data_IF_613460998019
#
_entry.id   IF_613460998019
#
_cell.length_a   1.000
_cell.length_b   1.000
_cell.length_c   1.000
_cell.angle_alpha   90.00
_cell.angle_beta   90.00
_cell.angle_gamma   90.00
#
_symmetry.space_group_name_H-M   'P 1'
#
loop_
_entity.id
_entity.type
_entity.pdbx_description
1 polymer ?
#
# COMPACT_ATOMS: atom_id res chain seq x y z
N UNK A 1 24.39 4.96 -46.20
CA UNK A 1 25.26 6.08 -45.69
C UNK A 1 24.27 6.94 -44.67
N UNK A 2 24.26 6.57 -42.98
CA UNK A 2 25.33 7.23 -42.29
C UNK A 2 25.56 8.90 -42.89
N UNK A 3 25.20 9.69 -41.28
CA UNK A 3 24.64 9.89 -40.66
C UNK A 3 24.46 10.96 -39.78
N UNK A 4 23.92 11.00 -39.05
CA UNK A 4 24.29 10.77 -37.66
C UNK A 4 22.83 11.54 -36.48
N UNK A 5 22.35 10.48 -35.46
CA UNK A 5 21.55 10.97 -34.21
C UNK A 5 22.62 11.76 -33.12
N UNK A 6 22.82 13.08 -32.25
CA UNK A 6 23.36 13.68 -31.65
C UNK A 6 22.21 13.24 -30.55
N UNK A 7 23.04 12.37 -29.48
CA UNK A 7 22.71 12.68 -28.26
C UNK A 7 23.01 13.48 -27.35
N UNK A 8 22.05 14.26 -26.48
CA UNK A 8 22.33 15.31 -25.28
C UNK A 8 22.58 14.46 -24.13
N UNK A 9 23.88 15.02 -23.53
CA UNK A 9 24.05 14.62 -22.06
C UNK A 9 23.16 14.51 -21.27
N UNK A 10 23.06 13.64 -20.02
CA UNK A 10 22.26 13.96 -19.33
C UNK A 10 22.99 14.78 -17.67
N UNK A 11 23.88 15.45 -18.03
CA UNK A 11 24.76 15.80 -17.15
C UNK A 11 25.32 17.05 -17.64
N UNK A 12 24.85 18.29 -17.35
CA UNK A 12 25.10 20.18 -16.83
C UNK A 12 24.42 20.22 -15.53
N UNK A 13 25.10 20.38 -14.98
CA UNK A 13 24.95 21.55 -13.33
C UNK A 13 25.27 22.84 -14.07
N UNK A 14 23.65 23.60 -14.50
CA UNK A 14 24.03 25.14 -14.50
C UNK A 14 23.68 25.71 -13.15
N UNK A 15 24.73 26.17 -12.30
CA UNK A 15 23.98 27.19 -11.23
C UNK A 15 23.71 28.63 -11.42
N UNK A 16 22.28 28.74 -10.85
CA UNK A 16 21.94 30.01 -11.07
C UNK A 16 21.88 30.95 -9.90
N UNK A 17 22.72 31.88 -10.48
CA UNK A 17 23.32 32.80 -8.95
C UNK A 17 22.11 33.65 -9.08
N UNK A 18 21.11 33.27 -7.70
CA UNK A 18 20.44 34.80 -7.47
C UNK A 18 20.47 35.64 -6.72
N UNK A 19 21.15 37.11 -7.46
CA UNK A 19 21.41 37.75 -6.39
C UNK A 19 20.77 38.43 -5.53
N UNK A 20 20.85 38.75 -4.05
CA UNK A 20 19.63 39.20 -3.08
C UNK A 20 20.02 41.05 -3.63
N UNK A 21 18.44 41.11 -3.64
CA UNK A 21 18.51 42.59 -3.95
C UNK A 21 17.51 42.69 -2.41
N UNK A 22 18.07 43.40 -1.45
CA UNK A 22 17.58 43.69 -0.31
C UNK A 22 16.27 45.32 -0.19
N UNK A 23 15.52 44.78 -0.48
CA UNK A 23 14.71 46.35 -0.45
C UNK A 23 14.02 46.71 1.09
N UNK A 24 14.67 47.73 1.40
CA UNK A 24 13.93 48.18 3.43
C UNK A 24 12.48 48.68 3.17
N UNK A 25 11.69 48.31 3.38
CA UNK A 25 10.60 49.39 3.71
C UNK A 25 10.37 49.24 5.22
N UNK A 26 10.04 50.71 5.48
CA UNK A 26 9.80 51.09 7.36
C UNK A 26 8.52 50.83 7.45
N UNK A 27 8.37 50.49 9.25
CA UNK A 27 7.15 50.61 9.96
C UNK A 27 6.42 51.65 9.77
N UNK A 28 5.04 51.77 10.21
CA UNK A 28 4.59 52.48 10.66
C UNK A 28 3.51 52.04 11.98
N UNK A 29 3.68 52.63 12.85
CA UNK A 29 2.39 51.47 13.64
C UNK A 29 1.07 52.87 13.95
N UNK A 30 0.09 51.84 14.63
CA UNK A 30 -0.81 52.65 15.60
C UNK A 30 -1.57 51.82 16.51
N UNK A 31 -1.08 52.13 17.92
CA UNK A 31 -1.74 51.76 18.95
C UNK A 31 -3.31 52.51 19.71
N UNK A 32 -3.94 51.24 20.39
CA UNK A 32 -4.65 51.82 21.44
C UNK A 32 -5.75 50.91 21.82
N UNK A 33 -5.97 50.94 23.08
CA UNK A 33 -5.99 49.34 23.93
C UNK A 33 -7.57 48.94 24.45
N UNK A 34 -7.67 48.36 25.35
CA UNK A 34 -8.93 47.69 26.30
C UNK A 34 -9.36 46.17 25.76
N UNK A 35 -9.94 45.71 26.50
CA UNK A 35 -10.01 45.44 28.34
C UNK A 35 -9.18 43.68 28.55
N UNK A 36 -8.70 43.97 29.61
CA UNK A 36 -8.16 42.13 30.08
C UNK A 36 -10.10 41.91 30.92
N UNK A 37 -10.21 41.04 30.72
CA UNK A 37 -10.78 39.95 31.86
C UNK A 37 -10.27 38.36 31.44
N UNK A 38 -9.56 38.36 32.99
CA UNK A 38 -9.19 36.49 32.80
C UNK A 38 -10.35 35.75 33.73
N UNK A 39 -11.09 34.16 32.98
CA UNK A 39 -10.94 33.42 34.11
C UNK A 39 -10.77 32.08 33.71
N UNK A 40 -9.93 32.01 34.71
CA UNK A 40 -9.43 29.94 34.80
C UNK A 40 -10.20 29.33 34.98
N UNK A 41 -10.57 28.06 34.78
CA UNK A 41 -11.24 26.63 35.04
C UNK A 41 -10.95 25.61 35.02
N UNK A 42 -9.82 25.07 36.12
CA UNK A 42 -8.81 23.77 35.85
C UNK A 42 -9.73 22.34 35.66
N UNK A 43 -10.00 21.25 35.23
CA UNK A 43 -10.53 19.93 34.49
C UNK A 43 -10.88 19.00 35.96
N UNK A 44 -12.39 18.90 35.45
CA UNK A 44 -13.05 17.75 36.52
C UNK A 44 -13.11 16.43 36.48
N UNK A 45 -11.96 15.48 36.95
CA UNK A 45 -12.09 14.43 36.70
C UNK A 45 -13.24 13.84 37.23
N UNK A 46 -13.85 12.58 36.11
CA UNK A 46 -14.76 11.82 37.20
C UNK A 46 -14.42 10.09 37.13
N UNK A 47 -13.74 9.67 37.90
CA UNK A 47 -13.78 8.19 37.72
C UNK A 47 -15.24 7.70 38.87
N UNK A 48 -15.73 6.88 38.34
CA UNK A 48 -16.14 6.02 39.26
C UNK A 48 -17.09 4.86 38.78
N UNK A 49 -16.19 3.95 39.36
CA UNK A 49 -16.36 1.92 39.27
C UNK A 49 -17.42 2.10 39.80
N UNK A 50 -18.39 0.85 39.23
CA UNK A 50 -19.44 -0.09 40.04
C UNK A 50 -19.82 -0.76 38.67
N UNK A 51 -19.56 -2.46 38.89
CA UNK A 51 -19.87 -3.47 39.25
C UNK A 51 -21.08 -4.23 39.58
N UNK A 52 -21.16 -5.50 38.53
CA UNK A 52 -21.67 -6.49 38.77
C UNK A 52 -23.36 -6.03 38.32
N UNK A 53 -23.84 -6.90 37.28
CA UNK A 53 -24.91 -7.78 37.58
C UNK A 53 -25.13 -8.76 36.43
N UNK A 54 -24.63 -9.91 36.91
CA UNK A 54 -25.22 -11.33 35.89
C UNK A 54 -26.50 -11.69 35.32
N UNK A 55 -26.91 -12.02 34.20
CA UNK A 55 -28.15 -12.19 34.03
C UNK A 55 -27.96 -13.70 32.78
N UNK A 56 -28.20 -14.68 33.08
CA UNK A 56 -27.62 -15.58 31.95
C UNK A 56 -28.99 -15.32 31.22
N UNK A 57 -28.79 -15.73 30.19
CA UNK A 57 -30.05 -16.09 28.83
C UNK A 57 -28.90 -17.01 27.89
N UNK A 58 -29.39 -18.33 28.09
CA UNK A 58 -30.80 -18.86 26.62
C UNK A 58 -29.21 -18.91 25.71
N UNK A 59 -28.82 -20.23 25.93
CA UNK A 59 -27.85 -20.90 24.50
C UNK A 59 -29.45 -21.00 23.24
N UNK A 60 -29.11 -20.49 22.05
CA UNK A 60 -30.03 -20.74 20.57
C UNK A 60 -29.00 -20.83 19.73
N UNK A 61 -28.61 -22.01 19.30
CA UNK A 61 -27.39 -22.23 18.50
C UNK A 61 -28.17 -22.79 16.91
N UNK A 62 -28.31 -22.72 16.01
CA UNK A 62 -29.25 -22.76 14.79
C UNK A 62 -28.61 -24.26 14.38
N UNK A 63 -29.10 -25.48 14.27
CA UNK A 63 -28.52 -26.69 13.69
C UNK A 63 -28.65 -26.65 12.26
N UNK A 64 -27.65 -25.98 11.06
CA UNK A 64 -27.66 -25.94 9.65
C UNK A 64 -26.11 -25.67 9.86
N UNK A 65 -25.18 -26.82 9.72
CA UNK A 65 -24.51 -27.45 8.08
C UNK A 65 -23.87 -28.51 7.95
N UNK A 66 -24.87 -29.84 8.10
CA UNK A 66 -24.21 -31.74 7.07
C UNK A 66 -23.54 -31.18 5.64
N UNK A 67 -22.45 -31.81 5.83
CA UNK A 67 -22.18 -32.09 4.13
C UNK A 67 -21.41 -30.81 3.58
N UNK A 68 -19.50 -31.41 3.93
CA UNK A 68 -18.95 -31.29 3.10
C UNK A 68 -17.83 -32.93 2.92
N UNK A 69 -17.57 -32.80 1.79
CA UNK A 69 -17.40 -34.08 1.08
C UNK A 69 -15.99 -35.14 1.16
N UNK A 70 -16.29 -36.37 1.62
CA UNK A 70 -14.74 -37.36 1.42
C UNK A 70 -13.70 -36.38 0.22
N UNK A 71 -12.26 -36.76 0.07
CA UNK A 71 -11.25 -36.52 -0.88
C UNK A 71 -10.99 -38.46 -0.64
N UNK A 72 -10.60 -39.21 -1.57
CA UNK A 72 -10.37 -40.81 -1.25
C UNK A 72 -8.80 -40.98 -2.23
N UNK A 73 -7.94 -40.84 -1.37
CA UNK A 73 -6.87 -41.53 -1.46
C UNK A 73 -6.63 -42.89 -0.97
N UNK A 74 -5.98 -43.81 -1.38
CA UNK A 74 -5.90 -45.09 -1.07
C UNK A 74 -4.49 -45.89 -1.36
N UNK A 75 -4.43 -47.21 -0.42
CA UNK A 75 -3.71 -47.99 -0.49
C UNK A 75 -2.33 -47.33 -0.03
N UNK A 76 -1.30 -47.91 0.92
CA UNK A 76 -1.35 -49.42 1.46
C UNK A 76 -0.45 -49.36 2.76
N UNK A 77 -0.33 -50.65 3.29
CA UNK A 77 -0.22 -51.65 4.02
C UNK A 77 0.63 -50.76 5.64
N UNK A 78 0.91 -51.20 6.51
CA UNK A 78 0.83 -52.01 7.90
C UNK A 78 1.81 -51.89 8.71
N UNK A 79 2.07 -51.46 10.05
CA UNK A 79 2.53 -51.04 10.74
C UNK A 79 3.38 -49.79 11.21
N UNK A 80 4.11 -49.23 12.14
CA UNK A 80 4.22 -49.30 13.24
C UNK A 80 3.88 -48.23 14.30
N UNK A 81 3.23 -48.56 15.82
CA UNK A 81 3.14 -47.17 16.38
C UNK A 81 4.55 -46.52 16.65
N UNK A 82 4.69 -45.49 16.74
CA UNK A 82 5.06 -44.07 17.80
C UNK A 82 4.17 -42.81 18.25
N UNK A 83 4.10 -42.27 18.70
CA UNK A 83 3.87 -41.02 19.95
C UNK A 83 3.30 -39.97 18.69
N UNK A 84 2.75 -39.86 17.82
CA UNK A 84 1.93 -38.90 17.02
C UNK A 84 0.82 -37.76 17.72
N UNK A 85 1.25 -37.46 18.16
CA UNK A 85 0.48 -36.13 19.11
C UNK A 85 -0.53 -35.60 17.95
N UNK A 86 -1.90 -35.80 17.66
CA UNK A 86 -2.54 -35.76 17.13
C UNK A 86 -3.21 -34.47 16.96
N UNK A 87 -1.98 -33.45 15.44
CA UNK A 87 -2.31 -32.00 15.61
C UNK A 87 -3.48 -32.45 14.22
N UNK A 88 -4.83 -32.70 15.15
CA UNK A 88 -5.66 -32.48 13.60
C UNK A 88 -5.71 -32.01 12.68
N UNK A 89 -5.20 -31.68 11.74
CA UNK A 89 -6.11 -30.60 10.27
C UNK A 89 -5.53 -29.58 10.88
N UNK A 90 -4.49 -29.48 11.20
CA UNK A 90 -3.88 -27.74 10.79
C UNK A 90 -4.05 -27.14 9.60
N UNK A 91 -4.75 -26.09 9.65
CA UNK A 91 -4.21 -25.48 8.13
C UNK A 91 -3.02 -24.93 7.81
N UNK A 92 -2.77 -25.29 7.06
CA UNK A 92 -1.42 -24.76 6.47
C UNK A 92 -1.73 -23.96 5.38
N UNK A 93 -1.07 -22.46 5.27
CA UNK A 93 -1.45 -21.27 4.49
C UNK A 93 -0.91 -21.77 2.86
N UNK A 94 -1.24 -20.93 2.11
CA UNK A 94 -1.11 -21.03 0.77
C UNK A 94 0.45 -20.73 -0.01
N UNK A 95 0.98 -21.23 -1.04
CA UNK A 95 2.10 -20.81 -1.08
C UNK A 95 1.97 -19.35 -2.25
N UNK A 96 2.98 -18.40 -1.53
CA UNK A 96 2.62 -17.30 -2.22
C UNK A 96 3.78 -17.13 -3.16
N UNK A 97 3.82 -16.43 -4.21
CA UNK A 97 4.42 -16.33 -5.78
C UNK A 97 4.60 -17.25 -6.13
N UNK A 98 3.25 -18.97 -6.12
CA UNK A 98 3.72 -19.87 -6.95
C UNK A 98 2.97 -19.54 -8.24
N UNK A 99 3.78 -19.64 -9.21
CA UNK A 99 2.92 -19.66 -10.44
C UNK A 99 3.43 -20.99 -11.39
N UNK A 100 2.53 -21.38 -11.96
CA UNK A 100 2.97 -22.62 -12.68
C UNK A 100 2.35 -22.21 -14.20
N UNK A 101 2.98 -22.19 -14.97
CA UNK A 101 3.32 -21.77 -16.61
C UNK A 101 2.14 -22.71 -17.56
N UNK A 102 2.43 -24.00 -17.06
CA UNK A 102 1.50 -25.00 -17.53
C UNK A 102 0.29 -25.19 -17.20
N UNK A 103 -0.34 -24.35 -16.20
CA UNK A 103 -1.91 -23.68 -16.13
C UNK A 103 -2.19 -22.73 -16.42
N UNK A 104 -1.72 -22.06 -17.32
CA UNK A 104 -1.71 -20.69 -18.22
C UNK A 104 -2.63 -20.58 -18.77
N UNK A 105 -3.92 -20.10 -19.05
CA UNK A 105 -4.33 -19.90 -20.48
C UNK A 105 -4.83 -18.52 -21.43
N UNK A 106 -3.77 -19.00 -22.07
CA UNK A 106 -3.17 -17.60 -23.04
C UNK A 106 -4.44 -16.50 -23.29
N UNK A 107 -6.07 -17.30 -23.40
CA UNK A 107 -6.61 -16.38 -23.67
C UNK A 107 -7.26 -15.71 -22.27
N UNK A 108 -7.07 -16.06 -21.27
CA UNK A 108 -7.02 -15.12 -19.61
C UNK A 108 -5.93 -13.81 -19.75
N UNK A 109 -4.77 -14.25 -20.65
CA UNK A 109 -4.01 -12.98 -20.50
C UNK A 109 -4.18 -11.90 -21.43
N UNK A 110 -4.73 -12.64 -22.74
CA UNK A 110 -5.40 -11.39 -23.85
C UNK A 110 -6.09 -10.73 -23.03
N UNK A 111 -7.46 -11.65 -22.14
CA UNK A 111 -8.65 -10.44 -21.57
C UNK A 111 -8.10 -9.82 -20.62
N UNK A 112 -6.84 -10.25 -19.80
CA UNK A 112 -5.91 -9.24 -19.38
C UNK A 112 -6.03 -8.27 -20.27
N UNK A 113 -5.37 -8.17 -21.25
CA UNK A 113 -4.81 -7.19 -21.57
C UNK A 113 -5.54 -6.01 -22.31
N UNK A 114 -6.70 -6.93 -22.79
CA UNK A 114 -7.69 -5.76 -23.42
C UNK A 114 -8.87 -5.18 -22.27
N UNK A 115 -9.19 -5.85 -20.68
CA UNK A 115 -9.63 -5.37 -19.79
C UNK A 115 -8.35 -4.46 -18.84
N UNK A 116 -7.33 -4.17 -18.80
CA UNK A 116 -6.92 -3.47 -18.51
C UNK A 116 -6.37 -2.04 -19.26
N UNK A 117 -6.16 -2.62 -20.50
CA UNK A 117 -6.42 -1.21 -21.66
C UNK A 117 -7.80 -0.40 -21.12
N UNK A 118 -9.10 -1.08 -21.48
CA UNK A 118 -10.07 -0.53 -21.46
C UNK A 118 -10.02 0.57 -20.21
N UNK A 119 -9.46 -0.33 -18.73
CA UNK A 119 -9.60 0.31 -17.64
C UNK A 119 -8.60 2.01 -17.57
N UNK A 120 -7.48 1.32 -18.34
CA UNK A 120 -6.22 2.64 -18.16
C UNK A 120 -7.29 3.79 -19.22
N UNK A 121 -7.67 3.23 -20.21
CA UNK A 121 -8.42 4.38 -21.50
C UNK A 121 -9.69 5.07 -20.33
N UNK A 122 -10.20 4.35 -20.00
CA UNK A 122 -11.57 5.02 -18.82
C UNK A 122 -10.66 5.94 -17.61
N UNK A 123 -9.75 5.42 -17.11
CA UNK A 123 -8.84 6.26 -16.44
C UNK A 123 -8.42 7.65 -17.00
N UNK A 124 -7.98 7.37 -17.78
CA UNK A 124 -7.22 8.44 -18.69
C UNK A 124 -8.53 9.45 -19.18
N UNK A 125 -9.67 9.54 -20.23
CA UNK A 125 -10.87 10.02 -20.40
C UNK A 125 -11.56 10.80 -19.44
N UNK A 126 -11.72 9.89 -17.84
CA UNK A 126 -12.49 10.07 -17.14
C UNK A 126 -11.94 10.87 -16.17
N UNK A 127 -10.78 11.27 -16.14
CA UNK A 127 -10.03 11.67 -14.50
C UNK A 127 -8.54 12.74 -15.10
N UNK A 128 -7.64 11.66 -15.89
CA UNK A 128 -6.46 12.29 -15.65
C UNK A 128 -6.60 13.47 -17.25
N UNK A 129 -6.98 13.34 -18.22
CA UNK A 129 -6.89 14.42 -18.89
C UNK A 129 -7.81 15.18 -18.94
N UNK A 130 -7.12 16.92 -19.12
CA UNK A 130 -7.16 18.00 -18.30
C UNK A 130 -8.55 18.55 -19.22
N UNK A 131 -9.06 18.08 -20.50
CA UNK A 131 -10.24 18.18 -20.81
C UNK A 131 -11.00 17.57 -20.42
N UNK A 132 -11.37 16.82 -20.22
CA UNK A 132 -12.55 15.82 -19.97
C UNK A 132 -12.73 15.27 -18.84
N UNK A 133 -11.62 15.15 -18.08
CA UNK A 133 -10.93 14.17 -16.54
C UNK A 133 -11.80 15.08 -15.69
N UNK A 134 -11.53 14.78 -14.27
CA UNK A 134 -12.37 15.21 -13.34
C UNK A 134 -11.15 15.27 -12.37
N UNK A 135 -9.78 14.43 -12.41
CA UNK A 135 -8.91 14.70 -11.80
C UNK A 135 -8.39 16.37 -11.76
N UNK A 136 -8.62 16.75 -12.25
CA UNK A 136 -7.93 18.83 -12.19
C UNK A 136 -9.08 19.22 -11.14
N UNK A 137 -9.88 19.22 -11.84
CA UNK A 137 -11.48 20.37 -10.43
C UNK A 137 -11.07 19.39 -9.35
N UNK A 138 -10.43 17.79 -8.95
CA UNK A 138 -10.48 17.36 -7.59
C UNK A 138 -9.02 17.88 -6.92
N UNK A 139 -8.18 18.30 -7.64
CA UNK A 139 -6.74 18.86 -7.55
C UNK A 139 -6.82 20.18 -6.86
N UNK A 140 -7.58 21.16 -7.96
CA UNK A 140 -7.43 22.67 -7.90
C UNK A 140 -8.93 22.63 -6.51
N UNK A 141 -9.56 21.83 -6.12
CA UNK A 141 -10.28 21.89 -5.08
C UNK A 141 -10.20 21.48 -3.68
N UNK A 142 -8.64 20.85 -3.83
CA UNK A 142 -7.83 20.10 -2.36
C UNK A 142 -7.09 21.17 -1.81
N UNK A 143 -6.47 21.55 -2.67
CA UNK A 143 -5.23 22.88 -3.54
C UNK A 143 -6.07 24.11 -2.58
N UNK A 144 -7.10 24.44 -2.81
CA UNK A 144 -8.48 25.37 -2.41
C UNK A 144 -8.79 25.32 -1.15
N UNK A 145 -8.90 24.06 -0.50
CA UNK A 145 -8.76 23.80 0.72
C UNK A 145 -8.09 24.03 1.68
N UNK A 146 -7.01 23.69 1.15
CA UNK A 146 -5.76 23.50 1.85
C UNK A 146 -5.02 25.03 2.12
N UNK A 147 -5.91 25.90 1.60
CA UNK A 147 -5.42 27.55 1.25
C UNK A 147 -3.88 27.51 0.80
N UNK A 148 -3.54 26.42 -0.48
CA UNK A 148 -2.14 26.90 -1.13
C UNK A 148 -1.05 25.88 -0.50
N UNK A 149 -1.60 25.32 0.94
CA UNK A 149 -0.28 25.03 1.24
C UNK A 149 0.23 23.79 0.51
N UNK A 150 0.99 22.78 -0.25
CA UNK A 150 1.09 21.67 -0.77
C UNK A 150 1.20 20.74 0.43
N UNK A 151 2.12 20.31 1.58
CA UNK A 151 1.98 19.89 2.54
C UNK A 151 0.43 19.36 3.20
N UNK A 152 -0.37 20.36 3.34
CA UNK A 152 -1.34 20.67 3.47
C UNK A 152 -2.46 19.76 2.55
N UNK A 153 -2.18 20.09 1.02
CA UNK A 153 -2.79 19.50 0.27
C UNK A 153 -2.65 17.99 0.43
N UNK A 154 -0.87 17.55 0.27
CA UNK A 154 -1.10 16.44 0.16
C UNK A 154 -1.38 15.41 1.43
N UNK A 155 -1.24 15.72 2.42
CA UNK A 155 -1.93 15.27 3.70
C UNK A 155 -3.24 14.33 3.33
N UNK A 156 -4.29 15.95 2.96
CA UNK A 156 -5.71 15.88 2.68
C UNK A 156 -6.09 14.73 1.50
N UNK A 157 -5.10 14.55 0.37
CA UNK A 157 -5.17 13.53 -0.73
C UNK A 157 -4.92 12.26 -0.19
N UNK A 158 -3.56 12.53 0.71
CA UNK A 158 -3.45 11.33 1.41
C UNK A 158 -4.55 10.82 2.09
N UNK A 159 -5.36 11.38 2.85
CA UNK A 159 -6.76 11.39 3.96
C UNK A 159 -7.25 10.65 3.43
N UNK A 160 -7.55 11.16 1.99
CA UNK A 160 -8.97 10.83 1.05
C UNK A 160 -8.83 9.60 0.63
N UNK A 161 -7.60 9.81 0.33
CA UNK A 161 -7.62 8.00 -0.16
C UNK A 161 -7.08 7.08 0.74
N UNK A 162 -6.88 7.49 1.94
CA UNK A 162 -6.77 6.40 3.16
C UNK A 162 -7.98 6.04 3.17
N UNK A 163 -8.87 7.22 3.51
CA UNK A 163 -10.23 6.67 3.50
C UNK A 163 -11.20 5.96 3.04
N UNK A 164 -11.37 6.42 1.42
CA UNK A 164 -12.24 5.79 0.64
C UNK A 164 -11.45 4.06 0.29
N UNK A 165 -10.25 4.15 0.41
CA UNK A 165 -9.47 2.59 -0.17
C UNK A 165 -9.53 1.85 1.14
N UNK A 166 -9.69 2.31 1.38
CA UNK A 166 -9.53 1.39 3.93
C UNK A 166 -10.89 1.39 3.83
N UNK A 167 -11.57 2.35 3.79
CA UNK A 167 -13.51 1.95 4.22
C UNK A 167 -14.35 0.83 3.24
N UNK A 168 -14.07 1.53 1.38
CA UNK A 168 -14.17 0.34 0.24
C UNK A 168 -13.36 -1.23 1.23
N UNK A 169 -12.28 -1.26 1.79
CA UNK A 169 -11.87 -2.31 1.62
C UNK A 169 -12.56 -3.41 3.11
N UNK A 170 -12.78 -2.30 3.96
CA UNK A 170 -13.91 -2.61 5.11
C UNK A 170 -14.55 -3.19 5.21
N UNK A 171 -15.22 -2.50 3.83
CA UNK A 171 -17.16 -3.09 3.30
C UNK A 171 -16.96 -4.37 2.48
N UNK A 172 -15.63 -4.47 2.13
CA UNK A 172 -15.90 -5.59 0.95
C UNK A 172 -16.84 -7.01 1.26
N UNK A 173 -16.87 -7.63 2.30
CA UNK A 173 -17.58 -8.72 3.21
C UNK A 173 -19.33 -8.40 2.86
N UNK A 174 -19.62 -6.86 2.96
CA UNK A 174 -21.13 -6.75 3.05
C UNK A 174 -21.65 -6.36 1.16
N UNK A 175 -20.84 -5.41 0.23
CA UNK A 175 -20.45 -5.16 -0.62
C UNK A 175 -20.51 -6.73 -1.89
N UNK A 176 -19.47 -7.44 -1.80
CA UNK A 176 -19.33 -9.11 -2.39
C UNK A 176 -20.46 -9.79 -2.00
N UNK A 177 -21.79 -9.66 -1.41
CA UNK A 177 -22.71 -10.29 -1.27
C UNK A 177 -24.15 -9.47 -2.23
N UNK A 178 -24.21 -8.02 -2.03
CA UNK A 178 -24.89 -7.36 -2.99
C UNK A 178 -24.90 -6.93 -4.07
N UNK A 179 -23.56 -6.91 -4.69
CA UNK A 179 -23.20 -6.82 -6.05
C UNK A 179 -22.20 -8.45 -6.97
N UNK A 180 -21.39 -8.68 -6.08
CA UNK A 180 -21.15 -9.98 -6.19
C UNK A 180 -19.23 -9.37 -6.51
N UNK A 181 -18.61 -10.55 -6.13
CA UNK A 181 -16.60 -10.20 -6.21
C UNK A 181 -16.33 -9.02 -7.35
N UNK A 182 -16.45 -9.71 -8.33
CA UNK A 182 -16.45 -8.50 -9.69
C UNK A 182 -17.01 -7.74 -9.63
N UNK A 183 -18.01 -7.35 -9.58
CA UNK A 183 -18.79 -5.90 -9.70
C UNK A 183 -17.98 -4.75 -8.33
N UNK A 184 -18.08 -5.66 -7.21
CA UNK A 184 -17.26 -4.88 -6.28
C UNK A 184 -15.29 -4.71 -6.36
N UNK A 185 -14.98 -5.52 -6.80
CA UNK A 185 -13.37 -5.07 -7.49
C UNK A 185 -13.31 -4.19 -7.86
N UNK A 186 -14.45 -3.77 -9.40
CA UNK A 186 -14.38 -3.00 -10.02
C UNK A 186 -14.69 -1.35 -9.50
N UNK A 187 -15.76 -1.80 -8.79
CA UNK A 187 -15.94 -0.42 -8.35
C UNK A 187 -14.95 -0.29 -7.23
N UNK A 188 -14.33 -0.66 -6.93
CA UNK A 188 -13.26 -0.85 -5.58
C UNK A 188 -11.84 0.13 -6.43
N UNK A 189 -11.86 -0.54 -7.65
CA UNK A 189 -10.65 -0.27 -8.10
C UNK A 189 -10.78 1.50 -9.01
N UNK A 190 -12.11 1.58 -9.62
CA UNK A 190 -12.74 2.74 -10.35
C UNK A 190 -12.73 3.60 -9.12
N UNK A 191 -12.53 3.61 -7.70
CA UNK A 191 -12.36 4.61 -7.24
C UNK A 191 -11.03 4.69 -6.40
N UNK A 192 -10.41 3.75 -6.17
CA UNK A 192 -9.08 3.90 -5.48
C UNK A 192 -7.91 4.21 -6.59
N UNK A 193 -7.87 3.86 -7.65
CA UNK A 193 -6.99 3.93 -8.74
C UNK A 193 -7.08 5.53 -8.86
N UNK A 194 -8.17 6.11 -9.37
CA UNK A 194 -8.21 7.61 -9.52
C UNK A 194 -7.73 8.54 -8.29
N UNK A 195 -8.00 8.32 -7.50
CA UNK A 195 -7.53 9.23 -6.30
C UNK A 195 -6.14 8.83 -5.83
N UNK A 196 -5.92 7.56 -6.15
CA UNK A 196 -4.01 6.79 -6.26
C UNK A 196 -3.52 7.52 -6.76
N UNK A 197 -3.72 8.13 -8.31
CA UNK A 197 -3.07 8.25 -9.24
C UNK A 197 -2.91 10.10 -9.01
N UNK A 198 -4.35 10.53 -8.18
CA UNK A 198 -3.89 12.10 -8.04
C UNK A 198 -2.94 12.27 -7.17
N UNK A 199 -3.15 11.42 -6.07
CA UNK A 199 -1.83 11.61 -4.65
C UNK A 199 -0.67 11.42 -5.48
N UNK A 200 -0.34 10.73 -6.12
CA UNK A 200 1.30 10.11 -6.98
C UNK A 200 1.52 11.47 -7.63
N UNK A 201 0.77 11.54 -8.66
CA UNK A 201 1.09 12.66 -9.56
C UNK A 201 1.28 13.92 -8.70
N UNK A 202 -0.05 14.51 -7.81
CA UNK A 202 0.55 15.53 -7.01
C UNK A 202 1.89 15.71 -6.34
N UNK A 203 2.08 14.75 -5.48
CA UNK A 203 3.55 14.96 -5.23
C UNK A 203 4.80 14.81 -6.17
N UNK A 204 4.66 13.93 -7.01
CA UNK A 204 5.73 14.19 -8.09
C UNK A 204 6.12 15.77 -8.58
N UNK A 205 4.86 16.63 -8.84
CA UNK A 205 4.88 17.93 -9.36
C UNK A 205 5.21 18.56 -8.36
N UNK A 206 5.24 18.38 -7.22
CA UNK A 206 5.02 19.45 -5.79
C UNK A 206 6.64 18.65 -5.01
N UNK A 207 6.80 17.61 -5.34
CA UNK A 207 8.14 16.96 -4.51
C UNK A 207 9.32 18.08 -4.12
N UNK A 208 9.59 18.92 -4.67
CA UNK A 208 10.30 20.14 -4.42
C UNK A 208 9.91 21.03 -3.66
N UNK A 209 8.50 21.60 -3.61
CA UNK A 209 7.87 22.46 -2.96
C UNK A 209 8.02 22.37 -1.53
N UNK A 210 7.53 23.70 -0.70
CA UNK A 210 7.54 23.59 0.89
C UNK A 210 8.77 23.84 1.86
N UNK A 211 9.12 23.26 2.96
CA UNK A 211 10.50 23.76 3.38
C UNK A 211 11.74 22.84 3.35
N UNK A 212 12.73 23.41 2.77
CA UNK A 212 13.78 21.81 2.77
C UNK A 212 14.39 22.10 3.82
N UNK A 213 14.37 20.39 4.67
CA UNK A 213 14.84 20.38 5.87
C UNK A 213 16.58 20.23 6.22
N UNK A 214 16.33 18.96 5.62
CA UNK A 214 17.83 18.55 4.76
C UNK A 214 18.47 18.58 3.40
N UNK A 215 19.56 18.34 3.26
CA UNK A 215 20.09 18.37 2.05
C UNK A 215 20.90 17.28 2.08
N UNK A 216 20.88 16.10 1.13
CA UNK A 216 21.85 14.81 1.32
C UNK A 216 22.57 14.52 0.20
N UNK A 217 21.95 14.58 -1.43
CA UNK A 217 22.28 13.94 -2.26
C UNK A 217 23.68 14.13 -3.31
N UNK A 218 24.55 15.13 -2.07
CA UNK A 218 25.99 15.65 -2.21
C UNK A 218 26.63 14.28 -1.23
N UNK A 219 25.89 13.76 -0.50
CA UNK A 219 26.68 12.74 0.63
C UNK A 219 27.51 11.63 -0.52
N UNK A 220 28.54 10.76 -0.16
CA UNK A 220 28.68 9.67 -1.04
C UNK A 220 28.23 8.80 -0.68
N UNK A 221 27.78 7.71 -1.62
CA UNK A 221 27.64 6.51 -1.02
C UNK A 221 25.31 6.48 -0.47
N UNK A 222 25.00 7.95 -0.84
CA UNK A 222 23.53 8.32 -0.14
C UNK A 222 22.73 7.30 -1.52
N UNK A 223 23.07 8.36 -2.68
CA UNK A 223 22.05 7.31 -3.64
C UNK A 223 22.08 6.12 -3.57
N UNK A 224 23.28 5.51 -3.30
CA UNK A 224 23.26 3.66 -3.43
C UNK A 224 22.64 3.28 -2.53
N UNK A 225 22.60 3.47 -1.06
CA UNK A 225 21.78 3.53 0.04
C UNK A 225 20.28 3.50 -0.44
N UNK A 226 20.07 5.15 -1.10
CA UNK A 226 18.09 5.29 -1.04
C UNK A 226 17.76 3.97 -2.31
N UNK A 227 18.60 3.81 -3.15
CA UNK A 227 18.17 2.55 -4.26
C UNK A 227 18.59 1.59 -4.00
N UNK A 228 19.46 1.35 -3.15
CA UNK A 228 18.76 -0.07 -2.99
C UNK A 228 17.73 -0.24 -1.96
N UNK A 229 17.36 0.26 -0.93
CA UNK A 229 16.60 0.27 -0.18
C UNK A 229 15.28 0.55 -0.71
N UNK A 230 14.73 1.10 -1.92
CA UNK A 230 13.56 1.40 -2.48
C UNK A 230 13.51 -0.03 -3.64
N UNK A 231 14.96 -0.36 -3.73
CA UNK A 231 14.91 -1.77 -4.85
C UNK A 231 14.45 -3.06 -3.86
N UNK A 232 14.55 -3.42 -2.82
CA UNK A 232 13.94 -4.28 -1.71
C UNK A 232 12.92 -3.72 -1.28
N UNK A 233 12.10 -2.46 -0.81
CA UNK A 233 10.86 -2.42 -0.84
C UNK A 233 10.23 -2.71 -1.92
N UNK A 234 10.41 -2.92 -3.17
CA UNK A 234 9.45 -3.25 -4.36
C UNK A 234 9.44 -4.73 -4.00
N UNK A 235 10.42 -5.67 -3.65
CA UNK A 235 10.16 -7.07 -3.32
C UNK A 235 9.20 -7.16 -2.40
N UNK A 236 8.61 -5.84 -1.48
CA UNK A 236 7.63 -6.37 -0.28
C UNK A 236 6.54 -5.39 -0.51
N UNK A 237 6.32 -4.26 -1.36
CA UNK A 237 5.06 -4.26 -1.79
C UNK A 237 4.35 -4.99 -2.88
N UNK A 238 5.17 -5.61 -4.13
CA UNK A 238 4.22 -6.06 -5.18
C UNK A 238 3.79 -7.58 -4.85
N UNK A 239 3.90 -8.56 -3.45
CA UNK A 239 3.06 -9.57 -3.09
C UNK A 239 1.63 -9.55 -3.25
N UNK A 240 0.99 -8.34 -3.12
CA UNK A 240 -0.26 -8.08 -3.07
C UNK A 240 -0.94 -8.26 -4.60
N UNK A 241 0.23 -8.21 -5.25
CA UNK A 241 -0.04 -8.60 -6.75
C UNK A 241 -0.30 -9.77 -7.47
N UNK A 242 0.52 -10.87 -6.58
CA UNK A 242 1.11 -12.12 -7.44
C UNK A 242 -0.35 -12.79 -8.11
N UNK A 243 -1.37 -12.85 -7.78
CA UNK A 243 -2.52 -13.61 -8.64
C UNK A 243 -3.15 -12.27 -9.73
N UNK A 244 -2.43 -11.55 -10.39
CA UNK A 244 -2.79 -10.74 -11.65
C UNK A 244 -4.06 -10.23 -12.16
N UNK A 245 -4.52 -11.90 -12.39
CA UNK A 245 -5.71 -12.14 -13.05
C UNK A 245 -6.88 -12.21 -12.42
N UNK A 246 -6.54 -12.04 -10.96
CA UNK A 246 -7.85 -11.73 -9.77
C UNK A 246 -7.85 -10.16 -9.63
N UNK A 247 -6.57 -9.61 -9.64
CA UNK A 247 -6.28 -8.29 -9.25
C UNK A 247 -7.04 -7.73 -10.27
N UNK A 248 -6.95 -8.04 -11.70
CA UNK A 248 -8.25 -7.59 -13.06
C UNK A 248 -9.10 -7.82 -12.56
N UNK A 249 -9.93 -8.80 -11.88
CA UNK A 249 -10.88 -9.29 -12.12
C UNK A 249 -11.25 -10.49 -13.12
N UNK A 250 -10.27 -10.88 -13.78
CA UNK A 250 -10.41 -11.80 -15.26
C UNK A 250 -10.53 -13.08 -14.56
N UNK A 251 -9.71 -13.66 -13.20
CA UNK A 251 -10.39 -14.39 -12.34
C UNK A 251 -10.82 -13.88 -11.17
N UNK A 252 -11.95 -15.26 -10.71
CA UNK A 252 -12.65 -14.91 -9.69
C UNK A 252 -12.17 -14.05 -8.25
N UNK A 253 -12.14 -12.72 -7.88
CA UNK A 253 -11.04 -12.14 -6.92
C UNK A 253 -11.18 -12.89 -5.40
N UNK A 254 -10.17 -13.45 -4.76
CA UNK A 254 -10.70 -13.96 -3.46
C UNK A 254 -9.65 -13.22 -2.28
N UNK A 255 -9.54 -13.73 -1.03
CA UNK A 255 -8.37 -13.41 0.07
C UNK A 255 -7.81 -15.01 0.12
N UNK A 256 -6.32 -14.55 0.05
CA UNK A 256 -5.25 -15.93 0.28
C UNK A 256 -4.59 -15.87 1.82
N UNK A 257 -4.73 -17.03 2.56
CA UNK A 257 -3.74 -17.28 3.59
C UNK A 257 -2.46 -17.34 3.17
N UNK A 258 -1.59 -16.88 2.91
CA UNK A 258 -0.86 -17.43 2.71
C UNK A 258 0.69 -16.93 3.83
N UNK A 259 1.88 -18.48 3.60
CA UNK A 259 2.35 -18.67 4.88
C UNK A 259 3.50 -18.77 4.42
N UNK A 260 4.31 -18.77 3.26
CA UNK A 260 5.62 -19.32 2.13
C UNK A 260 6.56 -17.73 1.53
N UNK A 261 7.25 -17.89 1.41
CA UNK A 261 8.06 -17.00 1.18
C UNK A 261 7.86 -15.38 1.68
N UNK A 262 7.77 -14.54 0.92
CA UNK A 262 8.12 -13.02 2.10
C UNK A 262 6.92 -13.50 2.95
N UNK A 263 5.90 -13.69 3.01
CA UNK A 263 4.41 -14.10 4.50
C UNK A 263 5.41 -14.68 5.23
N UNK A 264 6.68 -15.61 5.15
CA UNK A 264 7.83 -15.70 6.18
C UNK A 264 8.34 -15.04 7.11
N UNK A 265 8.78 -14.21 6.05
CA UNK A 265 9.51 -12.62 6.73
C UNK A 265 8.29 -11.73 7.20
N UNK A 266 7.37 -11.23 7.02
CA UNK A 266 6.51 -10.98 7.53
C UNK A 266 5.02 -11.02 6.73
N UNK A 267 3.57 -10.57 7.70
CA UNK A 267 2.39 -11.29 6.70
C UNK A 267 1.88 -9.97 6.36
N UNK A 268 2.29 -8.65 6.65
CA UNK A 268 2.15 -7.43 6.43
C UNK A 268 3.21 -6.72 5.54
N UNK A 269 3.90 -7.43 4.14
CA UNK A 269 4.75 -6.74 3.30
C UNK A 269 4.53 -6.15 3.11
N UNK A 270 3.63 -5.51 2.50
CA UNK A 270 3.30 -4.07 1.59
C UNK A 270 3.31 -3.23 2.70
N UNK A 271 3.22 -3.11 3.80
CA UNK A 271 3.25 -2.55 5.14
C UNK A 271 4.96 -1.76 5.16
N UNK A 272 5.30 -2.93 5.06
CA UNK A 272 7.14 -2.87 5.27
C UNK A 272 7.68 -2.21 4.08
N UNK A 273 7.25 -2.53 2.86
CA UNK A 273 7.94 -2.47 1.79
C UNK A 273 7.74 -0.63 1.66
N UNK A 274 6.05 -0.24 2.17
CA UNK A 274 5.59 0.95 1.88
C UNK A 274 6.68 2.34 2.95
N UNK A 275 6.82 1.59 4.30
CA UNK A 275 7.94 2.13 5.14
C UNK A 275 8.99 2.50 4.56
N UNK A 276 9.94 1.66 4.01
CA UNK A 276 11.13 1.64 3.45
C UNK A 276 11.13 2.65 2.54
N UNK A 277 9.87 2.80 1.42
CA UNK A 277 10.57 3.28 0.34
C UNK A 277 10.03 4.91 0.22
N UNK A 278 8.69 5.03 1.46
CA UNK A 278 8.59 5.69 2.47
C UNK A 278 9.87 6.83 3.02
N UNK A 279 10.44 5.91 3.82
CA UNK A 279 11.73 6.48 4.23
C UNK A 279 13.25 6.76 3.64
N UNK A 280 13.24 6.30 2.35
CA UNK A 280 13.96 6.64 1.12
C UNK A 280 13.76 7.99 0.47
N UNK A 281 12.77 8.28 -0.02
CA UNK A 281 12.01 9.02 -0.28
C UNK A 281 11.88 10.26 0.33
N UNK A 282 11.86 10.17 1.59
CA UNK A 282 12.00 11.27 2.82
C UNK A 282 13.53 11.84 3.01
N UNK A 283 14.45 10.66 3.17
CA UNK A 283 15.81 10.63 2.97
C UNK A 283 16.36 11.50 2.04
N UNK A 284 16.06 11.19 0.77
CA UNK A 284 16.31 11.54 -0.45
C UNK A 284 15.84 12.99 -0.81
N UNK A 285 14.32 13.63 -0.25
CA UNK A 285 13.42 14.95 -1.44
C UNK A 285 14.29 15.55 0.09
N UNK A 286 14.02 15.29 1.41
CA UNK A 286 14.09 15.72 2.41
C UNK A 286 13.62 17.33 2.95
N UNK A 287 12.21 17.69 2.12
CA UNK A 287 11.57 18.27 2.26
C UNK A 287 10.12 18.53 3.46
N UNK A 288 9.35 19.44 3.67
CA UNK A 288 7.93 19.15 4.37
C UNK A 288 7.16 18.51 3.69
N UNK A 289 6.70 18.72 2.15
CA UNK A 289 5.81 17.87 1.65
C UNK A 289 6.46 16.45 1.42
N UNK A 290 7.74 15.83 1.29
CA UNK A 290 8.07 14.85 1.72
C UNK A 290 7.61 13.94 2.64
N UNK A 291 8.58 14.64 3.73
CA UNK A 291 7.93 14.25 5.44
C UNK A 291 6.33 14.39 5.31
N UNK A 292 5.11 14.93 4.84
CA UNK A 292 4.08 15.42 4.70
C UNK A 292 3.35 13.99 4.32
N UNK A 293 3.70 13.51 2.89
CA UNK A 293 3.58 12.08 2.03
C UNK A 293 3.94 11.19 2.52
N UNK A 294 5.11 10.95 3.34
CA UNK A 294 5.29 9.75 3.88
C UNK A 294 4.80 9.43 5.43
N UNK A 295 4.55 10.53 6.19
CA UNK A 295 3.77 10.72 6.81
C UNK A 295 2.23 10.03 6.92
N UNK A 296 1.69 10.92 6.48
CA UNK A 296 0.47 10.10 5.62
C UNK A 296 0.18 8.23 5.20
N UNK A 297 1.60 8.16 4.33
CA UNK A 297 1.44 7.16 3.81
C UNK A 297 1.83 5.99 4.55
N UNK A 298 2.16 6.14 6.00
CA UNK A 298 3.21 5.25 6.47
C UNK A 298 2.26 4.88 7.69
N UNK A 299 1.25 6.08 8.12
CA UNK A 299 -0.05 6.04 8.75
C UNK A 299 -1.50 5.09 8.29
N UNK A 300 -1.37 5.25 7.11
CA UNK A 300 -2.51 4.65 6.00
C UNK A 300 -2.13 3.19 6.15
N UNK A 301 -0.87 2.72 5.83
CA UNK A 301 -0.65 1.20 5.44
C UNK A 301 -0.03 0.51 7.34
N UNK A 302 0.37 1.35 8.61
CA UNK A 302 0.17 1.17 9.78
C UNK A 302 -1.52 0.49 10.46
N UNK A 303 -2.51 1.51 10.08
CA UNK A 303 -3.99 1.07 9.84
C UNK A 303 -3.65 -0.13 9.65
N UNK A 304 -3.59 0.16 7.92
CA UNK A 304 -3.98 -1.17 7.23
C UNK A 304 -3.39 -2.93 7.50
N UNK A 305 -2.64 -2.66 8.72
CA UNK A 305 -2.17 -3.86 9.39
C UNK A 305 -3.13 -4.09 9.83
N UNK A 306 -3.36 -3.35 11.13
CA UNK A 306 -4.61 -3.87 11.52
C UNK A 306 -6.29 -3.94 11.14
N UNK A 307 -6.55 -2.93 9.79
CA UNK A 307 -7.64 -3.59 9.11
C UNK A 307 -7.46 -4.67 8.01
N UNK A 308 -6.49 -5.01 7.80
CA UNK A 308 -6.00 -6.28 6.88
C UNK A 308 -6.59 -7.28 8.30
N UNK A 309 -5.72 -7.66 9.16
CA UNK A 309 -5.62 -8.42 10.55
C UNK A 309 -7.34 -8.81 10.51
N UNK A 310 -8.55 -7.36 10.65
CA UNK A 310 -9.60 -7.68 11.63
C UNK A 310 -10.69 -8.27 10.37
N UNK A 311 -10.23 -7.86 8.60
CA UNK A 311 -10.73 -8.47 8.29
C UNK A 311 -10.91 -10.24 7.73
N UNK A 312 -9.69 -10.87 7.76
CA UNK A 312 -8.93 -11.92 8.05
C UNK A 312 -9.39 -12.49 9.03
N UNK A 313 -9.84 -12.22 10.15
CA UNK A 313 -10.34 -13.05 11.08
C UNK A 313 -11.27 -12.94 11.33
N UNK A 314 -12.73 -12.15 10.48
CA UNK A 314 -13.96 -12.01 10.06
C UNK A 314 -14.06 -13.16 9.37
N UNK A 315 -13.17 -13.10 8.37
CA UNK A 315 -13.79 -14.13 6.80
C UNK A 315 -13.08 -15.63 7.17
N UNK A 316 -12.19 -15.72 8.10
CA UNK A 316 -11.68 -17.07 8.34
C UNK A 316 -11.76 -17.20 9.94
N UNK A 317 -11.34 -16.93 10.60
CA UNK A 317 -11.83 -17.19 12.15
C UNK A 317 -10.74 -17.74 12.20
N UNK A 318 -10.75 -19.23 13.06
CA UNK A 318 -9.67 -19.84 13.79
C UNK A 318 -8.44 -19.91 12.62
N UNK A 319 -8.60 -20.26 11.27
CA UNK A 319 -8.03 -20.84 10.27
C UNK A 319 -6.55 -19.30 10.35
N UNK A 320 -6.99 -17.99 10.41
CA UNK A 320 -6.45 -16.97 10.16
C UNK A 320 -5.71 -17.23 11.81
N UNK A 321 -6.30 -17.15 12.72
CA UNK A 321 -5.88 -16.95 14.27
C UNK A 321 -4.38 -18.14 14.31
N UNK A 322 -4.54 -19.29 13.23
CA UNK A 322 -3.56 -20.24 13.50
C UNK A 322 -2.51 -19.74 12.79
N UNK A 323 -3.05 -18.98 11.30
CA UNK A 323 -1.10 -18.34 10.96
C UNK A 323 -1.24 -17.39 11.10
N UNK A 324 -1.84 -16.57 12.10
CA UNK A 324 -1.23 -15.43 13.18
C UNK A 324 -0.42 -15.78 13.51
N UNK A 325 -0.60 -16.63 14.81
CA UNK A 325 0.22 -17.13 16.02
C UNK A 325 2.04 -18.07 15.39
N UNK A 326 1.46 -17.99 13.69
CA UNK A 326 2.76 -18.60 12.93
C UNK A 326 3.12 -17.47 12.61
N UNK A 327 3.06 -16.25 12.86
CA UNK A 327 3.60 -15.12 11.66
C UNK A 327 4.06 -13.67 12.22
N UNK A 328 4.52 -13.02 12.02
CA UNK A 328 4.45 -12.21 12.39
C UNK A 328 4.45 -10.57 11.26
N UNK A 329 3.93 -9.37 12.09
CA UNK A 329 3.85 -7.89 11.96
C UNK A 329 5.38 -8.00 11.35
N UNK A 330 6.47 -7.62 12.76
CA UNK A 330 7.71 -7.51 12.89
C UNK A 330 8.35 -8.27 11.75
N UNK A 331 9.15 -7.97 10.61
CA UNK A 331 9.91 -8.66 10.16
C UNK A 331 10.66 -9.35 10.67
N UNK A 332 11.14 -10.36 9.91
CA UNK A 332 11.68 -11.81 10.85
C UNK A 332 11.61 -12.44 12.16
N UNK A 333 11.15 -11.81 12.79
CA UNK A 333 10.48 -12.23 14.16
C UNK A 333 10.13 -13.27 14.59
N UNK A 334 8.73 -13.62 13.70
CA UNK A 334 8.42 -15.50 13.93
C UNK A 334 9.16 -16.67 13.31
N UNK A 335 10.22 -15.55 12.66
CA UNK A 335 11.54 -16.69 12.20
C UNK A 335 12.77 -16.84 13.59
N UNK A 336 12.97 -15.88 14.17
CA UNK A 336 13.32 -15.68 15.42
C UNK A 336 12.90 -16.24 17.30
N UNK A 337 11.83 -16.59 16.92
CA UNK A 337 10.82 -16.95 17.79
C UNK A 337 10.57 -18.43 17.52
N UNK A 338 11.64 -19.05 16.18
CA UNK A 338 11.14 -20.23 16.24
C UNK A 338 9.83 -20.89 15.74
N UNK A 339 8.23 -19.88 15.47
CA UNK A 339 7.05 -19.87 15.18
C UNK A 339 7.24 -20.15 14.06
N UNK A 340 7.72 -19.55 13.17
CA UNK A 340 7.90 -19.80 11.88
C UNK A 340 9.61 -20.40 11.37
N UNK A 341 9.03 -21.52 10.36
CA UNK A 341 10.69 -22.28 10.40
C UNK A 341 10.69 -21.80 8.86
N UNK A 342 12.06 -22.10 8.59
CA UNK A 342 12.45 -22.15 7.16
C UNK A 342 12.86 -23.77 6.52
N UNK A 343 12.24 -23.95 5.59
CA UNK A 343 12.37 -25.21 4.95
C UNK A 343 14.19 -25.41 4.18
N UNK A 344 14.86 -26.70 4.04
CA UNK A 344 15.81 -26.02 3.43
C UNK A 344 16.51 -25.66 1.86
N UNK A 345 15.27 -25.36 1.41
CA UNK A 345 14.77 -25.18 0.42
C UNK A 345 14.00 -23.99 0.12
N UNK A 346 13.83 -23.19 1.23
CA UNK A 346 13.26 -21.80 1.64
C UNK A 346 13.80 -20.86 -0.15
N UNK A 347 14.79 -20.53 -0.04
CA UNK A 347 15.51 -19.61 -1.27
C UNK A 347 14.53 -20.06 -2.69
N UNK A 348 13.77 -21.29 -2.81
CA UNK A 348 13.06 -21.57 -4.11
C UNK A 348 12.01 -20.60 -3.96
N UNK A 349 11.35 -20.37 -3.28
CA UNK A 349 10.51 -19.58 -2.76
C UNK A 349 10.52 -18.09 -3.21
N UNK A 350 11.69 -17.70 -3.10
CA UNK A 350 11.99 -16.67 -3.94
C UNK A 350 12.61 -16.34 -5.63
N UNK A 351 12.83 -17.27 -5.94
CA UNK A 351 13.69 -18.08 -7.56
C UNK A 351 12.27 -18.22 -7.81
N UNK A 352 11.25 -17.41 -8.02
CA UNK A 352 9.95 -17.82 -8.74
C UNK A 352 9.56 -16.54 -9.75
N UNK A 353 8.67 -17.05 -10.94
CA UNK A 353 8.05 -15.71 -11.94
C UNK A 353 7.61 -15.12 -11.16
N UNK A 354 7.03 -14.74 -10.46
CA UNK A 354 6.51 -13.50 -10.01
C UNK A 354 7.49 -12.56 -9.59
N UNK A 355 8.59 -13.07 -8.45
CA UNK A 355 9.41 -12.25 -7.92
C UNK A 355 10.42 -11.93 -9.47
N UNK A 356 10.99 -12.50 -10.34
CA UNK A 356 12.01 -12.16 -11.49
C UNK A 356 11.29 -11.26 -12.51
N UNK A 357 9.70 -10.99 -12.41
CA UNK A 357 9.22 -10.11 -12.86
C UNK A 357 9.03 -8.49 -12.16
N UNK A 358 8.94 -8.85 -10.20
CA UNK A 358 9.03 -7.40 -9.80
C UNK A 358 10.72 -7.15 -9.72
N UNK A 359 11.19 -8.09 -9.98
CA UNK A 359 12.57 -7.90 -10.55
C UNK A 359 13.00 -6.40 -11.75
N UNK A 360 12.27 -7.53 -12.90
CA UNK A 360 12.13 -6.42 -14.16
C UNK A 360 11.32 -5.17 -13.90
N UNK A 361 10.22 -5.51 -13.68
CA UNK A 361 9.50 -4.14 -13.32
C UNK A 361 10.31 -3.20 -12.53
N UNK A 362 10.87 -3.42 -11.17
CA UNK A 362 11.25 -2.47 -10.73
C UNK A 362 12.54 -1.37 -11.05
N UNK A 363 13.35 -2.69 -12.04
CA UNK A 363 14.35 -1.92 -12.87
C UNK A 363 13.49 -0.91 -13.86
N UNK A 364 12.48 -1.48 -14.84
CA UNK A 364 11.96 -0.34 -15.28
C UNK A 364 10.97 0.67 -15.17
N UNK A 365 10.45 0.81 -13.86
CA UNK A 365 9.98 2.08 -13.35
C UNK A 365 11.71 2.96 -12.90
N UNK A 366 12.41 2.41 -12.33
CA UNK A 366 14.02 3.03 -12.31
C UNK A 366 13.75 3.61 -13.49
N UNK A 367 14.39 3.05 -14.63
CA UNK A 367 14.42 3.55 -15.89
C UNK A 367 13.77 4.73 -16.43
N UNK A 368 12.01 4.12 -16.44
CA UNK A 368 10.72 5.40 -16.19
C UNK A 368 11.04 6.46 -15.53
N UNK A 369 11.66 6.37 -14.41
CA UNK A 369 11.39 7.68 -13.35
C UNK A 369 11.60 8.96 -13.98
N UNK A 370 12.09 9.17 -14.66
CA UNK A 370 12.68 10.60 -15.68
C UNK A 370 11.33 10.27 -16.76
N UNK A 371 10.06 9.82 -16.84
CA UNK A 371 9.03 9.80 -18.10
C UNK A 371 8.23 9.56 -17.02
N UNK A 372 8.24 9.26 -15.62
CA UNK A 372 7.04 9.26 -14.97
C UNK A 372 6.76 10.64 -14.94
N UNK A 373 8.20 11.54 -14.03
CA UNK A 373 7.86 12.90 -14.16
C UNK A 373 7.74 14.34 -15.10
N UNK A 374 8.01 13.30 -16.52
CA UNK A 374 7.75 14.50 -17.71
C UNK A 374 6.60 14.35 -18.29
N UNK A 375 5.75 13.20 -17.43
CA UNK A 375 4.00 12.69 -18.02
C UNK A 375 3.37 13.21 -17.06
N UNK A 376 3.82 13.76 -15.35
CA UNK A 376 2.93 14.09 -14.29
C UNK A 376 3.11 16.26 -14.48
N UNK A 377 4.23 16.40 -15.35
CA UNK A 377 4.59 17.92 -14.99
C UNK A 377 3.31 18.47 -16.48
N UNK A 378 2.50 17.73 -17.91
CA UNK A 378 1.97 17.96 -18.26
C UNK A 378 0.50 17.68 -17.72
N UNK A 379 0.41 17.23 -16.42
CA UNK A 379 -1.19 17.57 -15.92
C UNK A 379 -1.43 19.19 -15.60
N UNK A 380 -0.26 19.49 -14.77
CA UNK A 380 -0.59 20.81 -14.29
C UNK A 380 -1.75 20.90 -12.80
N UNK A 381 -0.83 19.83 -12.36
CA UNK A 381 -1.75 19.18 -10.76
C UNK A 381 -0.71 19.66 -9.51
#
# INVERSE_FOLDING_TARGET
MATSLLFSNPFSCHFHNTTVVVASKTSTTRSNPLLVTSKSISPLIFLKKNNNNNHNRGLFLPKSMRNYRKIRVGASEIGETDEEEVVAGAVVGEDSADFDLGKQKISSWIYFCGVLGIVLFVLDVAWIDNSTGFGKPFIDAVSTLSASHEEVAMLMLTLIFAIVHSGLASFRDKGEKLIGERAYRVLFAGLSLPLAVSTVVYFINHRYDGVQLWQLQSVPGIHQVMWLSSFISFFFLYPSTFNLLEVAAVDKPKMHLWETGIMRITRHPQMVGQVIWCLAHTVWIGNSVAVAASIGLIGHHLFGVWNGDRRLAIRYGEDFEVLKSRTSVIPFAAILDGRQKLPKDYYKEFVRLPYLSITALTLAVYLAHPLMQAASFRLHW
#
